data_IF_936171820904
#
_entry.id   IF_936171820904
#
_cell.length_a   1.000
_cell.length_b   1.000
_cell.length_c   1.000
_cell.angle_alpha   90.00
_cell.angle_beta   90.00
_cell.angle_gamma   90.00
#
_symmetry.space_group_name_H-M   'P 1'
#
loop_
_entity.id
_entity.type
_entity.pdbx_description
1 polymer ?
#
# COMPACT_ATOMS: atom_id res chain seq x y z
N UNK A 1 -16.74 14.35 -7.20
CA UNK A 1 -17.93 15.33 -7.07
C UNK A 1 -18.49 15.96 -5.81
N UNK A 2 -18.51 16.91 -5.41
CA UNK A 2 -19.25 18.10 -4.49
C UNK A 2 -20.29 18.04 -4.38
N UNK A 3 -21.45 17.41 -3.34
CA UNK A 3 -23.20 18.72 -3.21
C UNK A 3 -23.23 18.83 -1.89
N UNK A 4 -24.11 19.67 -1.63
CA UNK A 4 -24.58 19.76 -0.63
C UNK A 4 -26.09 19.23 -0.57
N UNK A 5 -25.76 18.09 0.60
CA UNK A 5 -26.60 17.38 1.06
C UNK A 5 -27.85 18.36 1.51
N UNK A 6 -27.84 18.59 2.73
CA UNK A 6 -28.39 19.24 3.83
C UNK A 6 -27.94 20.66 3.81
N UNK A 7 -28.47 21.88 4.89
CA UNK A 7 -28.29 23.42 5.02
C UNK A 7 -26.88 22.74 5.61
N UNK A 8 -26.11 23.35 5.15
CA UNK A 8 -24.69 23.82 5.49
C UNK A 8 -23.51 22.20 6.06
N UNK A 9 -24.35 21.05 5.10
CA UNK A 9 -23.68 19.99 4.95
C UNK A 9 -23.56 19.35 3.89
N UNK A 10 -21.72 19.78 3.82
CA UNK A 10 -21.49 19.38 1.75
C UNK A 10 -20.58 17.83 2.23
N UNK A 11 -21.01 16.52 1.29
CA UNK A 11 -20.63 15.15 0.45
C UNK A 11 -19.71 15.83 -0.30
N UNK A 12 -18.54 15.50 -0.51
CA UNK A 12 -17.51 15.39 -1.26
C UNK A 12 -16.66 13.70 -1.62
N UNK A 13 -17.13 13.25 -2.54
CA UNK A 13 -16.74 11.81 -2.64
C UNK A 13 -15.85 11.95 -4.82
N UNK A 14 -14.82 11.47 -4.33
CA UNK A 14 -13.66 11.61 -5.15
C UNK A 14 -13.27 10.29 -5.42
N UNK A 15 -12.64 9.94 -6.47
CA UNK A 15 -11.26 8.57 -6.81
C UNK A 15 -10.18 9.30 -7.13
N UNK A 16 -8.98 8.75 -7.15
CA UNK A 16 -7.79 8.52 -7.59
C UNK A 16 -7.55 7.57 -7.88
N UNK A 17 -6.63 7.41 -8.86
CA UNK A 17 -5.92 6.32 -9.56
C UNK A 17 -4.30 6.61 -9.88
N UNK A 18 -3.77 5.63 -9.57
CA UNK A 18 -2.47 6.07 -10.03
C UNK A 18 -1.98 4.64 -10.77
N UNK A 19 -1.19 4.53 -12.16
CA UNK A 19 -0.87 3.37 -12.68
C UNK A 19 0.46 3.17 -13.37
N UNK A 20 1.81 2.61 -12.52
CA UNK A 20 2.99 2.71 -12.97
C UNK A 20 3.15 1.49 -13.95
N UNK A 21 4.18 1.94 -15.02
CA UNK A 21 4.09 1.08 -16.04
C UNK A 21 5.50 1.11 -16.43
N UNK A 22 5.95 -0.61 -16.62
CA UNK A 22 7.68 -0.32 -17.20
C UNK A 22 8.08 0.40 -16.07
N UNK A 23 8.08 -0.21 -14.75
CA UNK A 23 8.63 0.27 -13.28
C UNK A 23 10.04 -0.82 -13.43
N UNK A 24 11.05 -0.56 -13.07
CA UNK A 24 12.19 -1.26 -12.74
C UNK A 24 12.28 -2.38 -11.72
N UNK A 25 12.33 -2.96 -11.69
CA UNK A 25 12.61 -4.30 -11.29
C UNK A 25 13.59 -5.14 -11.52
N UNK A 26 14.27 -6.60 -10.82
CA UNK A 26 15.39 -7.36 -10.64
C UNK A 26 14.96 -8.40 -10.87
N UNK A 27 16.16 -8.66 -11.94
CA UNK A 27 15.64 -9.93 -12.11
C UNK A 27 17.30 -11.07 -12.13
N UNK A 28 17.29 -12.24 -11.75
CA UNK A 28 18.71 -12.79 -11.91
C UNK A 28 18.44 -14.00 -13.20
N UNK A 29 19.32 -12.95 -13.99
CA UNK A 29 19.67 -14.06 -15.57
C UNK A 29 20.72 -15.38 -15.32
N UNK A 30 20.87 -16.02 -14.20
CA UNK A 30 21.78 -16.93 -14.34
C UNK A 30 20.71 -17.53 -12.96
N UNK A 31 19.75 -17.77 -13.23
CA UNK A 31 18.98 -18.52 -11.76
C UNK A 31 19.59 -20.21 -11.80
N UNK A 32 19.00 -20.54 -10.22
CA UNK A 32 19.25 -22.10 -10.16
C UNK A 32 18.17 -22.75 -11.49
N UNK A 33 19.05 -23.79 -11.89
CA UNK A 33 17.64 -24.71 -12.86
C UNK A 33 16.58 -25.17 -11.63
N UNK A 34 15.16 -24.93 -12.46
CA UNK A 34 14.41 -25.36 -11.76
C UNK A 34 13.92 -26.99 -12.27
N UNK A 35 13.24 -27.82 -10.83
CA UNK A 35 13.17 -29.27 -10.95
C UNK A 35 11.57 -29.01 -10.50
N UNK A 36 10.88 -29.50 -11.68
CA UNK A 36 9.52 -30.01 -11.30
C UNK A 36 9.02 -31.15 -10.62
N UNK A 37 8.18 -31.41 -9.65
CA UNK A 37 7.39 -32.60 -9.29
C UNK A 37 6.25 -33.12 -10.14
N UNK A 38 6.23 -34.21 -9.76
CA UNK A 38 5.08 -35.28 -10.23
C UNK A 38 4.02 -34.49 -9.91
N UNK A 39 3.58 -33.53 -9.08
CA UNK A 39 2.70 -32.83 -8.79
C UNK A 39 2.75 -31.20 -9.50
N UNK A 40 3.70 -31.15 -10.30
CA UNK A 40 3.83 -29.82 -10.87
C UNK A 40 4.54 -28.30 -10.33
N UNK A 41 4.97 -28.71 -9.21
CA UNK A 41 5.81 -27.62 -8.48
C UNK A 41 7.04 -27.37 -8.57
N UNK A 42 7.29 -26.42 -9.20
CA UNK A 42 8.57 -25.96 -8.99
C UNK A 42 9.73 -25.46 -7.95
N UNK A 43 11.04 -26.17 -7.89
CA UNK A 43 11.19 -26.32 -7.02
C UNK A 43 13.41 -25.94 -7.74
N UNK A 44 13.39 -24.58 -6.82
CA UNK A 44 14.54 -24.12 -7.13
C UNK A 44 15.89 -24.74 -6.36
N UNK A 45 15.41 -25.55 -5.22
CA UNK A 45 16.70 -26.02 -4.40
C UNK A 45 16.08 -27.40 -3.66
N UNK A 46 16.66 -28.36 -3.03
CA UNK A 46 16.69 -29.80 -2.54
C UNK A 46 17.38 -29.51 -1.37
N UNK A 47 16.78 -30.52 -0.74
CA UNK A 47 16.70 -30.81 0.96
C UNK A 47 17.40 -31.96 0.88
N UNK A 48 18.95 -32.07 1.05
CA UNK A 48 20.37 -33.13 0.82
C UNK A 48 20.98 -32.76 3.09
N UNK A 49 20.01 -34.27 3.19
CA UNK A 49 20.74 -34.35 4.58
C UNK A 49 19.95 -33.02 5.99
N UNK A 50 18.79 -32.97 5.58
CA UNK A 50 18.14 -32.15 6.43
C UNK A 50 19.15 -30.69 6.09
N UNK A 51 19.70 -30.09 4.81
CA UNK A 51 19.76 -28.96 4.79
C UNK A 51 19.40 -28.47 3.20
N UNK A 52 19.51 -27.54 2.90
CA UNK A 52 18.49 -26.61 1.47
C UNK A 52 20.37 -26.21 1.23
N UNK A 53 20.07 -27.01 -0.55
CA UNK A 53 20.93 -26.64 -1.19
C UNK A 53 20.37 -26.45 -2.42
N UNK A 54 20.51 -25.25 -3.11
CA UNK A 54 20.26 -24.34 -4.31
C UNK A 54 20.82 -25.52 -5.24
N UNK A 55 20.17 -25.67 -6.46
CA UNK A 55 19.59 -26.09 -7.88
C UNK A 55 21.46 -25.79 -8.79
N UNK A 56 21.53 -26.49 -9.65
CA UNK A 56 22.85 -25.74 -10.57
C UNK A 56 22.11 -24.43 -10.75
N UNK A 57 23.06 -23.62 -11.15
CA UNK A 57 22.45 -22.61 -12.14
C UNK A 57 22.89 -22.76 -13.45
N UNK A 58 22.23 -22.16 -14.27
CA UNK A 58 22.33 -22.38 -15.88
C UNK A 58 23.59 -22.28 -16.69
N UNK A 59 24.31 -20.97 -16.13
CA UNK A 59 25.68 -21.27 -16.26
C UNK A 59 26.62 -21.34 -14.95
N UNK A 60 27.08 -22.31 -14.95
CA UNK A 60 28.20 -22.95 -13.73
C UNK A 60 29.41 -22.01 -13.10
N UNK A 61 29.70 -21.40 -14.51
CA UNK A 61 30.68 -20.75 -13.94
C UNK A 61 30.71 -19.31 -13.40
N UNK A 62 29.23 -19.01 -13.71
CA UNK A 62 29.06 -17.45 -12.71
C UNK A 62 28.55 -17.47 -11.63
N UNK A 63 28.38 -17.02 -10.26
CA UNK A 63 27.18 -17.11 -9.78
C UNK A 63 25.77 -16.10 -9.76
N UNK A 64 25.12 -15.43 -8.79
CA UNK A 64 24.07 -14.52 -9.33
C UNK A 64 24.13 -13.87 -10.34
N UNK A 65 23.41 -13.55 -11.00
CA UNK A 65 23.76 -12.49 -12.05
C UNK A 65 22.07 -11.29 -12.39
N UNK A 66 21.79 -10.68 -10.75
CA UNK A 66 20.90 -9.55 -10.97
C UNK A 66 21.17 -8.18 -12.05
N UNK A 67 19.69 -8.43 -13.00
CA UNK A 67 20.14 -6.98 -14.01
C UNK A 67 18.68 -6.52 -13.70
N UNK A 68 18.89 -5.35 -14.03
CA UNK A 68 17.50 -4.14 -13.58
C UNK A 68 16.74 -4.41 -15.43
N UNK A 69 15.55 -5.01 -15.47
CA UNK A 69 14.99 -4.73 -16.45
C UNK A 69 13.21 -3.79 -16.03
N UNK A 70 12.70 -2.94 -16.73
CA UNK A 70 11.42 -2.43 -16.69
C UNK A 70 10.10 -3.61 -17.21
N UNK A 71 9.68 -3.82 -16.52
CA UNK A 71 8.61 -5.26 -16.06
C UNK A 71 8.25 -5.14 -15.15
N UNK A 72 7.85 -4.38 -13.90
CA UNK A 72 7.26 -3.89 -12.68
C UNK A 72 6.12 -3.11 -13.47
N UNK A 73 5.02 -3.34 -12.68
CA UNK A 73 3.61 -2.65 -12.81
C UNK A 73 3.57 -1.96 -11.15
N UNK A 74 2.50 -1.28 -11.12
CA UNK A 74 2.00 -0.54 -9.98
C UNK A 74 0.50 -0.24 -10.13
N UNK A 75 -0.42 -0.48 -9.62
CA UNK A 75 -1.94 -0.02 -9.29
C UNK A 75 -2.82 0.27 -8.14
N UNK A 76 -2.70 1.89 -7.89
CA UNK A 76 -2.98 1.98 -7.42
C UNK A 76 -4.54 2.86 -7.66
N UNK A 77 -5.74 2.56 -6.63
CA UNK A 77 -7.36 3.22 -6.52
C UNK A 77 -7.53 3.17 -5.12
N UNK A 78 -8.13 4.40 -5.29
CA UNK A 78 -8.75 5.29 -3.82
C UNK A 78 -9.85 5.58 -3.73
N UNK A 79 -10.89 5.75 -3.17
CA UNK A 79 -12.07 6.24 -3.09
C UNK A 79 -11.61 7.12 -1.83
N UNK A 80 -11.98 8.32 -2.03
CA UNK A 80 -12.45 9.58 -0.70
C UNK A 80 -13.53 9.88 -0.91
N UNK A 81 -14.18 9.95 0.41
CA UNK A 81 -15.10 10.76 0.83
C UNK A 81 -15.04 11.63 1.67
N UNK A 82 -15.70 12.82 1.69
CA UNK A 82 -15.42 13.74 3.16
C UNK A 82 -16.50 14.15 2.94
N UNK A 83 -17.27 14.24 4.42
CA UNK A 83 -18.54 14.67 5.17
C UNK A 83 -17.86 16.32 5.58
N UNK A 84 -17.92 17.53 5.24
CA UNK A 84 -18.16 18.73 6.04
C UNK A 84 -19.23 19.70 6.48
N UNK A 85 -20.01 19.75 7.48
CA UNK A 85 -20.78 20.16 8.44
C UNK A 85 -20.49 21.32 9.00
N UNK A 86 -20.77 23.02 8.24
CA UNK A 86 -20.97 24.14 8.80
C UNK A 86 -21.70 24.36 10.10
N UNK A 87 -21.53 24.37 11.01
CA UNK A 87 -22.04 25.27 12.09
C UNK A 87 -23.60 25.64 12.20
N UNK A 88 -24.46 24.16 11.99
CA UNK A 88 -25.77 24.33 11.72
C UNK A 88 -26.62 25.16 12.50
N UNK A 89 -26.05 24.81 14.55
CA UNK A 89 -27.11 25.12 15.30
C UNK A 89 -25.74 25.19 16.49
N UNK A 90 -25.10 24.27 16.96
CA UNK A 90 -23.91 24.15 17.77
C UNK A 90 -22.97 23.36 17.28
N UNK A 91 -22.71 22.48 16.54
CA UNK A 91 -21.68 21.92 16.43
C UNK A 91 -21.17 22.29 14.84
N UNK A 92 -19.26 21.32 14.93
CA UNK A 92 -19.10 21.62 13.66
C UNK A 92 -18.25 20.08 13.30
N UNK A 93 -19.31 19.48 11.96
CA UNK A 93 -18.34 18.25 12.40
C UNK A 93 -17.58 17.84 10.69
N UNK A 94 -16.25 17.42 10.96
CA UNK A 94 -15.44 16.87 9.67
C UNK A 94 -15.23 15.53 9.71
N UNK A 95 -15.81 14.44 8.54
CA UNK A 95 -15.37 13.31 8.66
C UNK A 95 -15.35 13.19 7.31
N UNK A 96 -13.89 12.34 7.56
CA UNK A 96 -13.38 11.73 5.80
C UNK A 96 -12.96 10.45 6.30
N UNK A 97 -13.48 9.66 5.14
CA UNK A 97 -13.06 8.24 4.82
C UNK A 97 -12.41 8.09 3.54
N UNK A 98 -11.33 7.26 4.00
CA UNK A 98 -10.38 7.01 2.24
C UNK A 98 -10.41 5.49 2.43
N UNK A 99 -10.77 4.86 1.49
CA UNK A 99 -10.62 3.43 0.78
C UNK A 99 -9.58 3.37 -0.22
N UNK A 100 -8.87 2.62 -0.03
CA UNK A 100 -7.61 2.57 -1.27
C UNK A 100 -6.98 1.11 -1.15
N UNK A 101 -6.52 1.09 -2.33
CA UNK A 101 -6.42 -0.54 -2.30
C UNK A 101 -4.72 -0.20 -3.89
N UNK A 102 -3.91 -0.96 -2.94
CA UNK A 102 -2.35 -1.03 -4.27
C UNK A 102 -1.92 -2.17 -4.21
N UNK A 103 -1.90 -2.70 -5.49
CA UNK A 103 -0.93 -3.71 -5.94
C UNK A 103 -0.07 -3.66 -6.62
N UNK A 104 1.02 -3.90 -6.43
CA UNK A 104 2.39 -4.03 -7.37
C UNK A 104 3.10 -5.32 -7.64
N UNK A 105 3.89 -5.50 -8.73
CA UNK A 105 4.66 -6.67 -8.86
C UNK A 105 6.26 -6.41 -8.72
N UNK A 106 6.98 -6.92 -8.29
CA UNK A 106 8.08 -7.19 -7.75
C UNK A 106 8.91 -5.74 -7.97
N UNK A 107 8.17 -4.36 -6.96
CA UNK A 107 8.61 -3.09 -7.76
C UNK A 107 10.00 -3.12 -6.57
N UNK A 108 11.10 -2.80 -7.51
CA UNK A 108 12.57 -2.92 -6.21
C UNK A 108 12.81 -0.88 -6.18
N UNK A 109 12.04 -0.42 -7.36
CA UNK A 109 12.60 1.30 -7.02
C UNK A 109 11.78 2.17 -6.06
N UNK A 110 11.88 1.78 -4.90
CA UNK A 110 10.94 2.73 -4.14
C UNK A 110 12.03 3.86 -3.58
N UNK A 111 10.93 4.94 -4.85
CA UNK A 111 11.82 6.18 -4.51
C UNK A 111 11.96 6.71 -3.22
N UNK A 112 12.69 7.23 -2.67
CA UNK A 112 12.82 8.16 -1.36
C UNK A 112 12.39 7.96 0.00
N UNK A 113 11.75 6.27 -0.16
CA UNK A 113 11.06 5.96 1.13
C UNK A 113 11.46 4.70 2.09
N UNK A 114 12.68 4.82 2.30
CA UNK A 114 13.00 3.99 3.51
C UNK A 114 12.64 2.38 3.38
N UNK A 115 12.01 1.91 2.67
CA UNK A 115 11.36 0.46 3.36
C UNK A 115 11.47 -0.55 2.58
N UNK A 116 11.07 -0.56 0.65
CA UNK A 116 11.26 -1.59 0.42
C UNK A 116 12.81 -1.99 -0.27
N UNK A 117 13.64 -2.90 0.25
CA UNK A 117 14.97 -3.41 0.28
C UNK A 117 14.99 -3.78 -1.31
N UNK A 118 15.81 -4.42 -1.92
CA UNK A 118 16.07 -4.32 -3.26
C UNK A 118 16.26 -6.19 -3.28
N UNK A 119 14.59 -6.54 -3.93
CA UNK A 119 14.48 -7.88 -4.04
C UNK A 119 14.63 -8.25 -5.25
N UNK A 120 15.17 -8.90 -5.88
CA UNK A 120 15.19 -9.68 -7.30
C UNK A 120 13.65 -10.64 -7.26
N UNK A 121 12.84 -10.64 -8.33
CA UNK A 121 11.93 -11.69 -8.52
C UNK A 121 12.12 -12.80 -7.70
N UNK A 122 11.06 -13.37 -6.86
CA UNK A 122 11.05 -14.76 -5.94
C UNK A 122 11.19 -15.60 -7.05
N UNK A 123 10.81 -15.57 -8.36
CA UNK A 123 10.63 -16.48 -9.33
C UNK A 123 11.33 -16.02 -10.56
N UNK A 124 12.50 -16.37 -10.68
CA UNK A 124 13.29 -15.44 -12.14
C UNK A 124 12.82 -16.27 -13.13
N UNK A 125 11.80 -17.21 -13.19
CA UNK A 125 11.20 -17.81 -14.47
C UNK A 125 9.71 -17.18 -14.73
N UNK A 126 9.20 -16.76 -13.63
CA UNK A 126 7.76 -15.89 -13.97
C UNK A 126 7.54 -14.83 -12.70
N UNK A 127 7.70 -13.86 -12.62
CA UNK A 127 7.52 -12.69 -11.87
C UNK A 127 6.56 -12.17 -11.56
N UNK A 128 5.48 -13.00 -12.46
CA UNK A 128 4.03 -13.12 -12.00
C UNK A 128 3.50 -13.15 -10.41
N UNK A 129 4.19 -14.04 -9.76
CA UNK A 129 4.29 -14.99 -8.68
C UNK A 129 4.57 -13.63 -7.99
N UNK A 130 4.91 -12.63 -7.73
CA UNK A 130 5.34 -11.61 -6.78
C UNK A 130 4.36 -10.51 -7.01
N UNK A 131 3.29 -10.78 -7.39
CA UNK A 131 2.31 -9.93 -7.82
C UNK A 131 1.25 -9.84 -6.46
N UNK A 132 1.91 -8.36 -5.72
CA UNK A 132 1.20 -8.83 -3.93
C UNK A 132 -0.14 -6.94 -3.84
N UNK A 133 0.15 -7.00 -2.35
CA UNK A 133 -0.51 -6.12 -2.07
C UNK A 133 1.07 -4.70 -1.81
N UNK A 134 0.94 -3.50 -2.40
CA UNK A 134 2.46 -2.57 -1.84
C UNK A 134 2.16 -2.54 -0.17
N UNK A 135 3.68 -2.49 0.27
CA UNK A 135 3.93 -2.32 1.46
C UNK A 135 3.50 -1.12 2.73
N UNK A 136 3.00 -0.07 1.72
CA UNK A 136 2.32 0.83 2.09
C UNK A 136 0.71 0.74 2.08
N UNK A 137 0.12 -0.31 1.46
CA UNK A 137 -1.19 -0.73 1.32
C UNK A 137 -2.09 -0.17 2.66
N UNK A 138 -2.74 1.27 3.20
CA UNK A 138 -3.37 1.35 3.86
C UNK A 138 -5.01 1.31 3.22
N UNK A 139 -5.27 0.29 3.93
CA UNK A 139 -6.77 -0.25 3.02
C UNK A 139 -8.29 0.53 3.30
N UNK A 140 -7.93 1.28 4.60
CA UNK A 140 -9.12 1.60 4.96
C UNK A 140 -8.27 3.24 6.22
N UNK A 141 -9.06 4.44 5.88
CA UNK A 141 -8.09 5.33 7.01
C UNK A 141 -9.63 6.06 6.95
N UNK A 142 -9.88 6.31 8.46
CA UNK A 142 -10.90 6.82 8.99
C UNK A 142 -10.75 8.38 9.84
N UNK A 143 -10.99 9.28 9.83
CA UNK A 143 -11.03 10.63 9.98
C UNK A 143 -12.25 11.12 10.59
N UNK A 144 -12.64 11.48 11.62
CA UNK A 144 -13.56 11.94 12.36
C UNK A 144 -13.48 13.23 13.25
N UNK A 145 -13.69 15.01 13.33
CA UNK A 145 -13.53 15.69 14.12
C UNK A 145 -14.80 16.30 14.34
N UNK A 146 -15.05 16.46 15.44
CA UNK A 146 -16.53 17.06 16.57
C UNK A 146 -15.57 18.30 17.07
N UNK A 147 -16.15 19.37 16.69
CA UNK A 147 -16.16 20.50 17.45
C UNK A 147 -17.74 21.07 18.08
N UNK A 148 -17.86 20.91 19.40
CA UNK A 148 -19.53 21.34 19.97
C UNK A 148 -19.08 22.67 21.15
N UNK A 149 -19.70 23.64 20.54
CA UNK A 149 -20.00 25.16 21.33
C UNK A 149 -20.57 24.57 22.49
N UNK A 150 -20.50 24.76 23.66
CA UNK A 150 -21.37 24.21 25.35
C UNK A 150 -21.51 25.88 25.00
N UNK A 151 -23.03 25.79 25.22
CA UNK A 151 -23.77 26.99 25.25
C UNK A 151 -23.71 27.15 26.89
N UNK A 152 -22.00 27.59 27.39
CA UNK A 152 -22.37 27.86 29.08
C UNK A 152 -22.47 29.61 29.09
N UNK A 153 -23.64 29.94 29.74
CA UNK A 153 -24.20 30.54 30.34
C UNK A 153 -24.28 31.03 31.53
N UNK A 154 -23.43 31.89 32.41
CA UNK A 154 -23.38 32.03 33.72
C UNK A 154 -23.73 31.09 34.74
N UNK A 155 -23.08 30.23 35.15
CA UNK A 155 -22.93 29.14 36.07
C UNK A 155 -21.57 29.80 37.31
N UNK A 156 -22.04 29.92 38.50
CA UNK A 156 -21.43 30.40 39.80
C UNK A 156 -20.32 29.64 39.72
N UNK A 157 -19.58 28.89 38.78
CA UNK A 157 -18.62 27.89 39.07
C UNK A 157 -17.42 28.73 37.99
N UNK A 158 -17.68 29.02 37.45
CA UNK A 158 -16.99 29.85 36.26
C UNK A 158 -16.23 31.37 36.85
N UNK A 159 -17.33 32.06 36.92
CA UNK A 159 -17.07 33.49 37.56
C UNK A 159 -17.11 34.57 38.95
N UNK A 160 -16.15 32.97 39.37
CA UNK A 160 -16.57 33.28 41.03
C UNK A 160 -15.20 33.53 41.46
N UNK A 161 -14.12 33.03 40.50
CA UNK A 161 -13.13 33.37 41.44
C UNK A 161 -12.21 34.82 40.92
N UNK A 162 -12.42 35.53 41.84
CA UNK A 162 -11.71 36.65 41.78
C UNK A 162 -11.71 37.09 43.43
N UNK A 163 -10.37 36.65 44.49
CA UNK A 163 -10.05 37.51 45.84
C UNK A 163 -9.47 39.26 45.44
#
# INVERSE_FOLDING_TARGET
VQRELFRETTLTVGYVGSRGVNLLSFRDYNPPQVEVDANGVQHFGKIVGGVGVSNRRLNPNFGTLSLSQPSSLSRYNAMQVSVNERYSSSFQTHFSYTFSHCVDLAYTYGGLGGNNGTSNWNNPYDGSTDKGNCSFDIRQNLALSVVYRLPFKGHRLVEGWQL
#
